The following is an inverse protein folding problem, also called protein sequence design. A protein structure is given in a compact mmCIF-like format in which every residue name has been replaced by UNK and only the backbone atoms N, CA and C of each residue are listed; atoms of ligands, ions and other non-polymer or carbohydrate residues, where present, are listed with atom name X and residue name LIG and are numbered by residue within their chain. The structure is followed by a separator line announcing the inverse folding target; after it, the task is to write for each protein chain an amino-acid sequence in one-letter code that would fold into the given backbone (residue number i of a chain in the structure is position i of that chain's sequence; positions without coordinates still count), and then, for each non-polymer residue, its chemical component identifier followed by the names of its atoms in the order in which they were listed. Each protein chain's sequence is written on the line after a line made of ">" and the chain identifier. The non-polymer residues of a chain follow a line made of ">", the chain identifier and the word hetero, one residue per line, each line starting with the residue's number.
data_IF_313626366288
#
_entry.id   IF_313626366288
#
_cell.length_a   1.000
_cell.length_b   1.000
_cell.length_c   1.000
_cell.angle_alpha   90.00
_cell.angle_beta   90.00
_cell.angle_gamma   90.00
#
_symmetry.space_group_name_H-M   'P 1'
#
loop_
_entity.id
_entity.type
_entity.pdbx_description
1 polymer ?
#
# COMPACT_ATOMS: atom_id res chain seq x y z
N UNK A 1 12.63 -14.42 -3.40
CA UNK A 1 13.69 -14.07 -2.61
C UNK A 1 14.03 -12.57 -3.42
N UNK A 2 14.18 -11.56 -2.25
CA UNK A 2 15.34 -10.07 -2.05
C UNK A 2 16.33 -10.56 -3.19
N UNK A 3 16.94 -11.70 -3.07
CA UNK A 3 18.18 -11.96 -3.39
C UNK A 3 18.08 -12.42 -5.01
N UNK A 4 17.39 -13.11 -5.28
CA UNK A 4 16.93 -13.47 -6.72
C UNK A 4 16.69 -12.08 -7.33
N UNK A 5 15.70 -11.43 -6.72
CA UNK A 5 14.92 -10.00 -7.71
C UNK A 5 16.80 -8.68 -7.75
N UNK A 6 17.72 -9.35 -6.99
CA UNK A 6 18.96 -8.47 -6.93
C UNK A 6 19.59 -9.18 -7.65
N UNK A 7 19.32 -10.59 -7.56
CA UNK A 7 20.47 -10.70 -8.64
C UNK A 7 19.95 -11.12 -10.47
N UNK A 8 18.91 -10.96 -10.81
CA UNK A 8 18.06 -10.27 -12.45
C UNK A 8 18.23 -9.20 -12.24
N UNK A 9 18.28 -7.58 -11.73
CA UNK A 9 18.49 -6.05 -11.52
C UNK A 9 20.12 -6.32 -12.20
N UNK A 10 20.63 -7.00 -11.38
CA UNK A 10 22.68 -6.66 -11.62
C UNK A 10 23.18 -7.38 -13.12
N UNK A 11 22.03 -9.07 -13.62
CA UNK A 11 22.47 -9.00 -15.19
C UNK A 11 21.91 -8.77 -16.02
N UNK A 12 20.65 -7.58 -15.73
CA UNK A 12 20.62 -6.53 -16.73
C UNK A 12 21.03 -5.17 -16.53
N UNK A 13 22.02 -4.91 -15.68
CA UNK A 13 22.79 -3.61 -15.33
C UNK A 13 22.27 -2.87 -14.37
N UNK A 14 20.85 -3.07 -13.92
CA UNK A 14 20.07 -2.08 -12.98
C UNK A 14 20.85 -2.04 -11.69
N UNK A 15 21.47 -1.27 -11.22
CA UNK A 15 22.12 -1.21 -9.93
C UNK A 15 21.54 0.14 -9.11
N UNK A 16 20.40 0.79 -9.58
CA UNK A 16 20.02 1.79 -8.49
C UNK A 16 20.52 3.21 -8.54
N UNK A 17 21.89 3.15 -9.06
CA UNK A 17 22.83 4.46 -9.15
C UNK A 17 23.31 4.59 -10.68
N UNK A 18 23.19 3.96 -11.42
CA UNK A 18 23.00 4.85 -12.65
C UNK A 18 22.01 5.03 -13.68
N UNK A 19 20.69 4.15 -13.07
CA UNK A 19 19.45 4.15 -13.56
C UNK A 19 18.66 4.49 -12.32
N UNK A 20 18.20 6.01 -12.18
CA UNK A 20 17.28 6.92 -11.49
C UNK A 20 16.03 6.50 -11.80
N UNK A 21 15.55 6.48 -13.14
CA UNK A 21 13.96 5.86 -13.67
C UNK A 21 14.29 4.70 -14.08
N UNK A 22 13.02 4.02 -13.39
CA UNK A 22 12.23 2.28 -13.78
C UNK A 22 11.04 2.83 -13.97
N UNK A 23 11.00 2.36 -15.34
CA UNK A 23 9.36 1.98 -15.96
C UNK A 23 9.12 0.49 -16.00
N UNK A 24 7.69 0.18 -14.75
CA UNK A 24 7.73 -1.17 -14.98
C UNK A 24 6.36 -1.07 -15.78
N UNK A 25 6.63 -1.81 -16.81
CA UNK A 25 6.23 -2.01 -18.02
C UNK A 25 4.51 -2.76 -18.05
N UNK A 26 4.35 -4.04 -16.62
CA UNK A 26 3.57 -4.79 -16.35
C UNK A 26 3.88 -5.66 -15.26
N UNK A 27 2.66 -6.06 -14.72
CA UNK A 27 2.72 -7.32 -13.47
C UNK A 27 2.42 -7.87 -13.53
N UNK A 28 2.94 -9.14 -13.15
CA UNK A 28 2.03 -10.78 -13.30
C UNK A 28 1.72 -11.01 -11.48
N UNK A 29 1.03 -11.37 -10.77
CA UNK A 29 0.23 -11.45 -9.96
C UNK A 29 -0.72 -12.05 -9.71
N UNK A 30 -0.66 -13.32 -8.88
CA UNK A 30 -1.74 -14.28 -8.58
C UNK A 30 -2.35 -13.53 -7.48
N UNK A 31 -2.05 -11.96 -6.81
CA UNK A 31 -3.35 -11.79 -5.89
C UNK A 31 -4.40 -10.88 -6.68
N UNK A 32 -5.73 -10.89 -6.61
CA UNK A 32 -6.96 -10.49 -7.02
C UNK A 32 -6.75 -9.26 -7.00
N UNK A 33 -7.49 -8.58 -7.97
CA UNK A 33 -7.67 -6.96 -7.70
C UNK A 33 -6.57 -6.43 -7.88
N UNK A 34 -4.89 -7.03 -7.08
CA UNK A 34 -3.87 -5.96 -6.74
C UNK A 34 -3.12 -5.10 -7.43
N UNK A 35 -3.10 -5.50 -9.17
CA UNK A 35 -2.79 -5.09 -10.14
C UNK A 35 -4.17 -3.80 -10.26
N UNK A 36 -4.42 -3.48 -10.43
CA UNK A 36 -5.33 -2.50 -10.62
C UNK A 36 -5.41 -0.85 -9.65
N UNK A 37 -4.57 -1.59 -8.35
CA UNK A 37 -3.75 -0.60 -7.50
C UNK A 37 -2.18 -0.31 -7.94
N UNK A 38 -1.17 -0.52 -8.48
CA UNK A 38 0.27 -0.59 -9.20
C UNK A 38 0.11 0.14 -10.36
N UNK A 39 1.02 1.04 -10.12
CA UNK A 39 1.42 2.47 -11.00
C UNK A 39 2.32 1.88 -11.81
N UNK A 40 2.95 2.75 -12.86
CA UNK A 40 4.21 2.46 -13.77
C UNK A 40 5.77 2.85 -13.31
N UNK A 41 5.34 3.24 -12.05
CA UNK A 41 6.81 4.34 -11.23
C UNK A 41 6.84 3.95 -9.87
N UNK A 42 6.74 2.80 -9.70
CA UNK A 42 6.23 1.97 -8.50
C UNK A 42 7.65 1.96 -7.77
N UNK A 43 7.76 2.25 -6.26
CA UNK A 43 9.38 1.87 -5.83
C UNK A 43 9.79 0.41 -6.31
N UNK A 44 10.88 0.04 -6.31
CA UNK A 44 11.02 -1.71 -6.52
C UNK A 44 11.59 -2.05 -4.59
N UNK A 45 11.84 -1.37 -4.23
CA UNK A 45 11.92 -1.73 -2.76
C UNK A 45 10.85 -1.88 -2.05
N UNK A 46 9.95 -0.84 -2.39
CA UNK A 46 8.07 -1.16 -1.97
C UNK A 46 7.45 -2.22 -2.29
N UNK A 47 8.01 -2.36 -3.50
CA UNK A 47 7.48 -3.61 -4.29
C UNK A 47 7.91 -5.17 -3.55
N UNK A 48 8.91 -5.16 -3.53
CA UNK A 48 9.87 -6.06 -3.00
C UNK A 48 9.25 -6.39 -1.07
N UNK A 49 9.02 -5.33 -0.95
CA UNK A 49 8.63 -5.59 0.51
C UNK A 49 7.05 -5.83 0.85
N UNK A 50 5.76 -5.41 0.16
CA UNK A 50 5.15 -5.86 -0.28
C UNK A 50 4.50 -7.58 -0.35
N UNK A 51 5.77 -7.80 -1.54
CA UNK A 51 5.83 -8.58 -2.08
C UNK A 51 5.96 -10.28 -0.85
N UNK A 52 7.18 -9.82 -0.15
CA UNK A 52 7.51 -10.31 1.23
C UNK A 52 6.54 -10.93 2.28
N UNK A 53 5.78 -9.66 2.32
CA UNK A 53 4.80 -9.67 3.37
C UNK A 53 3.16 -10.70 3.16
N UNK A 54 3.20 -10.12 1.39
CA UNK A 54 1.88 -11.11 0.74
C UNK A 54 2.35 -12.74 0.83
N UNK A 55 3.73 -12.76 0.92
CA UNK A 55 4.92 -14.18 0.78
C UNK A 55 4.65 -14.70 2.06
N UNK A 56 4.12 -13.94 3.32
CA UNK A 56 4.18 -14.33 4.31
C UNK A 56 2.96 -14.97 5.12
N UNK A 57 2.09 -14.48 4.22
CA UNK A 57 0.54 -14.75 4.47
C UNK A 57 -0.24 -16.51 4.14
N UNK A 58 -0.80 -16.82 5.24
CA UNK A 58 -1.39 -17.72 4.82
C UNK A 58 -2.94 -17.72 3.81
N UNK A 59 -3.60 -18.47 3.60
CA UNK A 59 -4.54 -18.49 2.33
C UNK A 59 -5.69 -18.38 2.79
N UNK A 60 -6.12 -18.19 4.52
CA UNK A 60 -6.99 -17.09 5.17
C UNK A 60 -7.16 -15.40 4.73
N UNK A 61 -5.90 -14.88 5.37
CA UNK A 61 -5.40 -14.21 5.65
C UNK A 61 -5.05 -13.48 3.83
N UNK A 62 -4.31 -14.11 2.73
CA UNK A 62 -4.46 -13.59 1.85
C UNK A 62 -5.89 -13.44 0.95
N UNK A 63 -7.03 -14.10 1.12
CA UNK A 63 -8.26 -13.96 0.62
C UNK A 63 -8.95 -12.85 1.45
N UNK A 64 -8.86 -12.50 2.81
CA UNK A 64 -9.14 -11.36 3.47
C UNK A 64 -8.38 -10.04 3.03
N UNK A 65 -7.12 -10.08 3.06
CA UNK A 65 -6.40 -8.52 1.83
C UNK A 65 -7.05 -9.06 0.49
N UNK A 66 -7.04 -9.65 -0.18
CA UNK A 66 -7.88 -9.63 -1.22
C UNK A 66 -8.76 -8.87 -1.06
N UNK A 67 -10.11 -9.29 -0.26
CA UNK A 67 -11.49 -8.57 0.07
C UNK A 67 -11.02 -6.68 0.26
N UNK A 68 -10.16 -7.04 1.00
CA UNK A 68 -9.72 -5.36 1.55
C UNK A 68 -9.49 -4.67 0.75
N UNK A 69 -8.33 -5.08 -0.33
CA UNK A 69 -7.98 -4.67 -1.73
C UNK A 69 -9.20 -4.12 -2.37
N UNK A 70 -10.26 -4.92 -2.61
CA UNK A 70 -11.59 -4.79 -3.44
C UNK A 70 -12.56 -4.04 -2.90
N UNK A 71 -12.69 -3.92 -1.48
CA UNK A 71 -13.43 -3.06 -0.92
C UNK A 71 -12.52 -1.31 -1.35
N UNK A 72 -11.54 -1.57 -1.22
CA UNK A 72 -10.57 0.32 -1.76
C UNK A 72 -10.13 0.98 -0.59
N UNK A 73 -10.65 0.70 0.62
CA UNK A 73 -10.11 1.49 1.34
C UNK A 73 -8.69 1.10 1.77
N UNK A 74 -7.91 2.22 2.06
CA UNK A 74 -6.45 1.80 1.85
C UNK A 74 -5.69 1.54 0.73
N UNK A 75 -5.94 1.38 0.38
CA UNK A 75 -5.54 0.48 -1.46
C UNK A 75 -4.98 1.86 -2.61
N UNK A 76 -4.89 2.78 -2.46
CA UNK A 76 -4.79 3.76 -3.34
C UNK A 76 -3.18 3.99 -3.45
N UNK A 77 -2.55 3.61 -2.87
CA UNK A 77 -0.89 3.67 -3.15
C UNK A 77 -0.12 2.02 -2.29
N UNK A 78 1.23 1.42 -3.02
CA UNK A 78 1.97 0.75 -2.61
C UNK A 78 2.10 0.61 -1.16
N UNK A 79 2.63 2.17 -0.46
CA UNK A 79 2.23 2.01 1.32
C UNK A 79 1.01 1.65 1.67
N UNK A 80 0.17 2.30 0.84
CA UNK A 80 -1.25 1.93 1.79
C UNK A 80 -0.99 0.03 1.74
N UNK A 81 -0.99 -0.24 0.71
CA UNK A 81 -0.45 -1.89 0.30
C UNK A 81 -0.41 -2.37 2.03
N UNK A 82 1.05 -1.93 1.43
CA UNK A 82 1.98 -2.46 2.71
C UNK A 82 1.45 -2.37 4.32
N UNK A 83 0.65 -1.55 4.37
CA UNK A 83 0.07 -1.03 5.59
C UNK A 83 -1.00 -2.17 6.14
N UNK A 84 -1.86 -1.97 4.64
CA UNK A 84 -2.98 -2.71 4.46
C UNK A 84 -2.95 -4.32 4.97
N UNK A 85 -1.76 -4.96 4.73
CA UNK A 85 -0.89 -6.13 5.03
C UNK A 85 -1.09 -6.14 6.65
N UNK A 86 -0.28 -5.28 7.32
CA UNK A 86 -0.55 -5.03 8.72
C UNK A 86 -1.67 -5.00 9.66
N UNK A 87 -3.14 -4.72 9.26
CA UNK A 87 -3.78 -3.94 9.41
C UNK A 87 -5.35 -5.12 9.56
N UNK A 88 -5.30 -6.21 8.79
CA UNK A 88 -6.19 -7.14 8.09
C UNK A 88 -7.28 -7.18 9.71
N UNK A 89 -6.88 -6.68 10.80
CA UNK A 89 -7.93 -7.25 11.63
C UNK A 89 -8.46 -5.93 11.98
N UNK A 90 -8.59 -5.20 11.42
CA UNK A 90 -9.62 -3.50 11.45
C UNK A 90 -10.91 -4.26 10.58
N UNK A 91 -10.58 -5.26 9.65
CA UNK A 91 -11.35 -6.26 8.91
C UNK A 91 -12.41 -7.34 9.18
N UNK A 92 -13.65 -7.66 9.59
CA UNK A 92 -14.45 -8.60 9.35
C UNK A 92 -14.33 -9.12 8.31
N UNK A 93 -14.54 -10.28 8.29
CA UNK A 93 -14.44 -11.16 6.51
C UNK A 93 -15.12 -12.49 6.96
N UNK A 94 -16.04 -12.97 5.98
CA UNK A 94 -16.99 -14.15 6.17
C UNK A 94 -16.86 -14.76 4.82
N UNK A 95 -15.90 -15.26 4.70
CA UNK A 95 -15.81 -16.22 2.87
C UNK A 95 -16.97 -16.73 2.23
N UNK A 96 -17.66 -17.60 3.21
CA UNK A 96 -19.10 -18.15 2.36
C UNK A 96 -20.13 -17.29 2.28
N UNK A 97 -19.82 -16.06 2.77
CA UNK A 97 -21.49 -14.87 2.51
C UNK A 97 -21.29 -14.08 1.37
N UNK A 98 -22.36 -14.37 0.44
CA UNK A 98 -22.15 -13.42 -1.22
C UNK A 98 -23.07 -12.90 -1.46
N UNK A 99 -24.16 -12.96 -0.26
CA UNK A 99 -25.61 -12.09 -0.90
C UNK A 99 -26.18 -11.94 0.59
N UNK A 100 -27.20 -10.57 0.38
CA UNK A 100 -27.85 -9.91 1.48
C UNK A 100 -28.45 -11.13 2.21
N UNK A 101 -28.62 -12.20 2.10
CA UNK A 101 -29.94 -13.24 2.38
C UNK A 101 -28.93 -14.35 3.00
N UNK A 102 -27.64 -14.14 2.66
CA UNK A 102 -26.49 -15.01 3.52
C UNK A 102 -25.82 -14.69 4.77
N UNK A 103 -26.07 -13.03 4.34
CA UNK A 103 -25.39 -11.94 5.66
C UNK A 103 -26.54 -12.16 6.63
N UNK A 104 -27.77 -11.74 6.21
CA UNK A 104 -28.87 -11.87 7.59
C UNK A 104 -28.94 -13.45 8.28
N UNK A 105 -28.82 -14.32 7.57
CA UNK A 105 -28.59 -15.68 8.11
C UNK A 105 -27.08 -15.37 8.60
N UNK A 106 -26.36 -15.81 8.45
CA UNK A 106 -24.83 -15.42 9.31
C UNK A 106 -25.05 -14.72 10.83
N UNK A 107 -25.77 -13.58 10.72
CA UNK A 107 -25.96 -12.32 11.38
C UNK A 107 -26.83 -12.66 12.67
N UNK A 108 -27.72 -13.48 12.18
CA UNK A 108 -29.00 -13.73 13.18
C UNK A 108 -29.07 -15.24 13.71
N UNK A 109 -28.54 -16.61 12.29
CA UNK A 109 -28.73 -18.07 13.25
C UNK A 109 -27.16 -18.30 13.36
N UNK A 110 -26.11 -17.88 13.26
CA UNK A 110 -24.34 -18.08 13.79
C UNK A 110 -24.63 -16.88 15.06
N UNK A 111 -24.49 -15.67 14.83
CA UNK A 111 -24.08 -14.85 15.87
C UNK A 111 -24.61 -14.52 16.69
N UNK A 112 -26.41 -14.92 16.60
CA UNK A 112 -27.71 -14.71 17.13
C UNK A 112 -27.97 -12.67 17.58
N UNK A 113 -27.73 -12.13 16.48
CA UNK A 113 -27.80 -10.87 16.78
C UNK A 113 -29.36 -10.35 17.22
N UNK A 114 -30.42 -11.15 16.48
CA UNK A 114 -31.52 -11.08 16.56
C UNK A 114 -31.77 -12.30 17.47
N UNK A 115 -32.61 -12.18 18.40
CA UNK A 115 -33.14 -13.48 19.08
C UNK A 115 -34.58 -13.65 18.04
N UNK A 116 -34.59 -13.99 16.71
CA UNK A 116 -35.51 -14.84 16.17
C UNK A 116 -36.35 -16.06 16.67
N UNK A 117 -37.25 -15.94 17.23
CA UNK A 117 -37.92 -17.66 17.76
C UNK A 117 -37.93 -18.40 16.58
N UNK A 118 -37.79 -20.14 16.74
CA UNK A 118 -37.50 -20.82 15.60
C UNK A 118 -38.89 -21.04 14.71
N UNK A 119 -39.83 -21.20 15.10
CA UNK A 119 -41.68 -21.06 14.66
C UNK A 119 -41.66 -19.83 14.18
N UNK A 120 -41.06 -19.07 13.89
CA UNK A 120 -41.00 -17.58 13.45
C UNK A 120 -39.80 -17.32 12.22
N UNK A 121 -38.74 -18.28 11.83
CA UNK A 121 -37.88 -18.38 11.43
C UNK A 121 -37.67 -18.62 10.35
N UNK A 122 -38.69 -19.17 9.62
CA UNK A 122 -39.43 -19.64 8.46
C UNK A 122 -40.27 -18.61 7.73
N UNK A 123 -40.74 -17.56 8.63
CA UNK A 123 -40.94 -16.25 8.07
C UNK A 123 -40.61 -14.74 8.29
N UNK A 124 -39.42 -15.00 8.50
CA UNK A 124 -38.06 -14.06 8.68
C UNK A 124 -37.09 -13.58 7.22
N UNK A 125 -37.75 -12.42 6.98
CA UNK A 125 -36.91 -11.63 5.42
C UNK A 125 -35.63 -11.76 6.52
N UNK A 126 -34.70 -12.16 5.68
CA UNK A 126 -33.13 -12.28 6.08
C UNK A 126 -32.65 -11.57 4.61
N UNK A 127 -33.16 -11.75 3.76
CA UNK A 127 -32.28 -10.55 2.72
C UNK A 127 -32.58 -9.16 3.09
N UNK A 128 -33.81 -8.85 3.57
CA UNK A 128 -34.02 -7.58 3.95
C UNK A 128 -32.98 -6.81 5.36
N UNK A 129 -32.99 -7.93 6.10
CA UNK A 129 -32.02 -7.82 7.43
C UNK A 129 -30.72 -7.70 7.08
N UNK A 130 -29.91 -8.31 6.25
CA UNK A 130 -28.76 -8.29 5.41
C UNK A 130 -28.32 -7.00 4.81
N UNK A 131 -29.25 -6.57 3.82
CA UNK A 131 -29.20 -5.66 2.92
C UNK A 131 -29.17 -4.13 3.99
N UNK A 132 -30.10 -4.33 5.01
CA UNK A 132 -29.40 -3.03 6.33
C UNK A 132 -28.51 -3.38 6.91
N UNK A 133 -28.15 -4.26 6.89
CA UNK A 133 -26.96 -4.59 7.45
C UNK A 133 -25.75 -3.82 7.13
N UNK A 134 -25.67 -4.12 5.02
CA UNK A 134 -24.63 -3.77 4.59
C UNK A 134 -24.91 -2.56 4.32
N UNK A 135 -26.01 -1.50 4.23
CA UNK A 135 -26.48 -0.03 4.03
C UNK A 135 -25.32 0.25 5.12
N UNK A 136 -25.60 0.47 6.15
CA UNK A 136 -25.31 0.73 7.77
C UNK A 136 -23.90 0.27 8.05
N UNK A 137 -22.98 -0.42 7.00
CA UNK A 137 -21.65 -0.35 7.47
C UNK A 137 -20.54 -0.25 6.25
N UNK A 138 -19.59 0.36 6.13
CA UNK A 138 -18.33 0.12 5.27
C UNK A 138 -18.10 -1.24 4.94
N UNK A 139 -18.46 -1.52 4.26
CA UNK A 139 -18.74 -2.68 3.43
C UNK A 139 -18.94 -3.54 2.07
N UNK A 140 -18.47 -4.35 1.71
CA UNK A 140 -18.77 -5.09 0.61
C UNK A 140 -18.98 -6.51 -0.02
N UNK A 141 -19.41 -7.02 -0.63
CA UNK A 141 -19.78 -8.18 -1.39
C UNK A 141 -18.56 -8.90 -2.55
N UNK A 142 -17.82 -9.12 -2.23
CA UNK A 142 -16.33 -9.71 -3.05
C UNK A 142 -16.56 -11.04 -3.24
N UNK A 143 -15.42 -11.32 -4.84
CA UNK A 143 -16.12 -13.01 -5.23
C UNK A 143 -15.15 -13.34 -3.92
N UNK A 144 -14.40 -13.30 -2.85
CA UNK A 144 -13.87 -14.13 -1.91
C UNK A 144 -15.43 -14.23 -1.17
N UNK A 145 -16.26 -13.12 -0.69
CA UNK A 145 -16.84 -13.46 0.52
C UNK A 145 -16.98 -11.90 0.86
N UNK A 146 -18.31 -11.80 2.03
CA UNK A 146 -18.59 -10.68 2.31
C UNK A 146 -17.08 -9.89 3.09
N UNK A 147 -17.13 -8.48 3.13
CA UNK A 147 -15.92 -7.96 4.35
C UNK A 147 -16.52 -6.43 4.40
N UNK A 148 -16.24 -5.96 6.04
CA UNK A 148 -16.50 -5.20 6.10
C UNK A 148 -15.72 -4.45 7.66
N UNK A 149 -15.53 -3.40 7.12
CA UNK A 149 -14.37 -2.55 8.20
C UNK A 149 -15.29 -2.61 9.82
N UNK A 150 -14.40 -2.83 10.65
CA UNK A 150 -14.82 -3.17 12.16
C UNK A 150 -14.57 -1.96 12.90
N UNK A 151 -14.62 -1.13 12.01
CA UNK A 151 -14.00 0.46 13.10
C UNK A 151 -13.03 0.15 14.15
N UNK A 152 -12.13 -0.78 14.44
CA UNK A 152 -10.38 -0.82 14.47
C UNK A 152 -9.76 0.32 14.06
N UNK A 153 -8.96 0.86 14.91
CA UNK A 153 -8.04 2.51 14.73
C UNK A 153 -6.59 1.40 13.57
N UNK A 154 -6.96 1.59 12.14
CA UNK A 154 -5.72 1.84 11.18
C UNK A 154 -4.28 2.51 11.36
N UNK A 155 -3.48 1.92 11.50
CA UNK A 155 -2.10 2.06 12.20
C UNK A 155 -1.45 1.76 11.30
N UNK A 156 -0.44 3.32 10.75
CA UNK A 156 0.42 3.07 9.55
C UNK A 156 1.77 2.97 10.08
N UNK A 157 2.05 1.37 10.04
CA UNK A 157 3.26 0.97 10.34
C UNK A 157 4.24 1.34 9.36
N UNK A 158 4.42 1.83 8.31
CA UNK A 158 5.09 2.16 7.25
C UNK A 158 5.11 3.50 6.57
N UNK A 159 5.62 4.48 6.94
CA UNK A 159 5.51 6.25 6.34
C UNK A 159 5.59 6.29 5.20
N UNK A 160 6.07 5.33 4.54
CA UNK A 160 6.74 5.74 3.27
C UNK A 160 8.23 6.13 2.67
N UNK A 161 9.03 6.50 3.83
CA UNK A 161 10.18 7.45 3.87
C UNK A 161 11.51 6.06 3.86
N UNK A 162 11.37 5.19 4.50
CA UNK A 162 12.64 3.92 4.19
C UNK A 162 12.33 2.67 4.33
N UNK A 163 12.15 1.58 3.28
CA UNK A 163 11.93 0.11 3.54
C UNK A 163 12.98 -0.40 4.20
N UNK A 164 12.39 -1.43 5.28
CA UNK A 164 13.69 -1.74 5.82
C UNK A 164 14.72 -2.75 5.37
N UNK A 165 15.74 -3.13 6.03
CA UNK A 165 16.98 -3.23 5.03
C UNK A 165 16.70 -4.22 4.49
N UNK A 166 16.15 -5.56 5.00
CA UNK A 166 15.73 -6.83 4.67
C UNK A 166 15.28 -6.97 3.66
N UNK A 167 14.08 -5.44 3.24
CA UNK A 167 13.46 -5.88 2.06
C UNK A 167 14.37 -4.96 0.81
N UNK A 168 15.15 -3.90 0.86
CA UNK A 168 15.71 -3.60 -0.14
C UNK A 168 16.52 -4.09 -1.05
N UNK A 169 16.46 -3.88 -2.24
CA UNK A 169 17.13 -4.11 -3.36
C UNK A 169 17.94 -3.67 -3.83
N UNK A 170 17.74 -2.63 -3.44
CA UNK A 170 19.27 -1.53 -3.61
C UNK A 170 19.94 -0.92 -2.43
N UNK A 171 20.86 -1.15 -2.53
CA UNK A 171 22.14 -0.47 -1.39
C UNK A 171 22.11 0.83 -1.70
N UNK A 172 21.10 1.88 -0.96
CA UNK A 172 21.21 3.23 -1.84
C UNK A 172 22.48 3.42 -0.77
N UNK A 173 23.45 4.48 -1.12
CA UNK A 173 24.54 5.04 -0.69
C UNK A 173 23.69 5.92 0.74
N UNK A 174 23.96 6.15 2.18
CA UNK A 174 23.42 6.84 2.95
C UNK A 174 23.77 8.29 2.36
N UNK A 175 23.20 9.04 2.31
CA UNK A 175 24.27 10.49 2.36
C UNK A 175 23.76 10.94 3.41
N UNK A 176 24.42 11.06 4.33
CA UNK A 176 24.82 11.85 5.22
C UNK A 176 23.45 12.96 4.99
N UNK A 177 22.52 13.05 5.63
CA UNK A 177 21.55 14.33 5.82
C UNK A 177 22.32 15.61 6.16
N UNK A 178 22.75 16.45 5.41
CA UNK A 178 23.82 17.61 5.55
C UNK A 178 22.65 18.19 5.66
N UNK A 179 22.91 18.46 7.64
CA UNK A 179 22.25 19.37 8.36
C UNK A 179 22.03 21.05 7.26
N UNK A 180 20.91 21.54 7.24
CA UNK A 180 20.88 22.49 7.02
C UNK A 180 21.76 23.64 7.63
N UNK A 181 21.58 23.61 8.89
CA UNK A 181 22.80 24.34 9.96
C UNK A 181 24.37 24.06 9.31
N UNK A 182 24.99 22.68 9.07
CA UNK A 182 26.21 22.79 8.31
C UNK A 182 26.07 23.64 7.16
N UNK A 183 25.36 23.27 5.91
CA UNK A 183 24.98 23.83 4.74
C UNK A 183 24.95 25.25 4.96
N UNK A 184 24.51 26.00 6.07
CA UNK A 184 24.44 27.14 6.49
C UNK A 184 25.40 27.87 6.71
N UNK A 185 26.12 27.58 7.63
CA UNK A 185 27.25 27.37 8.03
C UNK A 185 28.90 27.48 7.21
N UNK A 186 28.52 26.82 6.31
CA UNK A 186 29.67 26.81 5.05
C UNK A 186 29.44 27.68 4.35
N UNK A 187 28.33 28.31 3.78
CA UNK A 187 27.58 29.47 3.23
C UNK A 187 27.91 30.63 3.81
N UNK A 188 28.10 30.86 5.05
CA UNK A 188 28.60 31.91 5.67
C UNK A 188 29.98 31.72 5.97
N UNK A 189 31.15 30.60 5.83
CA UNK A 189 32.32 30.68 5.81
C UNK A 189 32.85 30.92 4.68
N UNK A 190 32.22 31.05 3.27
CA UNK A 190 32.77 31.17 1.85
C UNK A 190 33.29 32.09 1.78
N UNK A 191 34.16 32.32 1.74
CA UNK A 191 34.82 34.06 1.03
C UNK A 191 34.07 34.13 -0.29
N UNK A 192 33.65 36.10 0.18
CA UNK A 192 32.87 36.57 -1.10
C UNK A 192 33.21 35.89 -2.26
N UNK A 193 32.25 35.71 -3.48
CA UNK A 193 33.64 35.89 -4.53
C UNK A 193 33.59 36.94 -5.69
N UNK A 194 34.78 37.03 -5.48
CA UNK A 194 35.80 37.51 -6.67
C UNK A 194 34.92 38.03 -7.65
N UNK A 195 34.53 39.68 -7.86
CA UNK A 195 33.94 40.44 -8.90
C UNK A 195 35.22 40.23 -9.80
N UNK A 196 35.19 39.74 -10.80
CA UNK A 196 36.24 39.75 -11.92
C UNK A 196 35.64 41.23 -12.28
N UNK A 197 36.52 41.64 -12.50
CA UNK A 197 36.54 43.43 -13.16
C UNK A 197 36.55 43.29 -14.62
N UNK A 198 35.22 43.61 -14.83
CA UNK A 198 34.99 43.80 -16.54
C UNK A 198 35.58 44.73 -16.57
N UNK A 199 36.90 44.80 -17.79
CA UNK A 199 37.52 45.61 -18.53
C UNK A 199 35.93 46.98 -18.89
N UNK A 200 36.16 47.86 -18.61
CA UNK A 200 35.84 49.08 -19.83
C UNK A 200 36.15 48.94 -21.29
N UNK A 201 35.14 48.55 -22.40
CA UNK A 201 35.51 48.90 -23.60
C UNK A 201 36.09 50.61 -23.73
N UNK A 202 37.12 50.80 -24.30
CA UNK A 202 37.08 52.05 -24.80
C UNK A 202 36.15 52.33 -25.80
N UNK A 203 35.11 53.45 -26.17
CA UNK A 203 34.56 54.32 -27.52
C UNK A 203 35.70 54.95 -28.11
N UNK A 204 36.55 54.62 -28.79
CA UNK A 204 37.08 55.44 -30.34
C UNK A 204 35.72 55.90 -31.02
N UNK A 205 35.75 57.23 -31.10
CA UNK A 205 35.10 58.01 -32.00
C UNK A 205 36.01 58.12 -33.70
N UNK A 206 35.48 57.41 -35.04
CA UNK A 206 35.59 58.21 -35.92
C UNK A 206 34.58 57.82 -37.01
#
# INVERSE_FOLDING_TARGET
>A
TTEEVQAVLSKIGVDGVRYEEIHIVDYETDVAGLRAHLGENESIDELNYLACLLGEMDSGEMKKFEAAVALGEYAGSVKDLINLTQNLDCYDFYPDVKTPEELGRCFIDEFGSLNVPEDIKGYFDYEAYGRDLFLNSTSDFTDGGYIENNQSSFIEHYDGDKVPEEYQIFSYPVEPRRSILEALKKYREAPPPEHGGGKAAAHEER
#
